data_IF_805382484029
#
_entry.id   IF_805382484029
#
_cell.length_a   1.000
_cell.length_b   1.000
_cell.length_c   1.000
_cell.angle_alpha   90.00
_cell.angle_beta   90.00
_cell.angle_gamma   90.00
#
_symmetry.space_group_name_H-M   'P 1'
#
loop_
_entity.id
_entity.type
_entity.pdbx_description
1 polymer ?
#
# COMPACT_ATOMS: atom_id res chain seq x y z
N UNK A 1 -14.37 -38.98 -19.14
CA UNK A 1 -15.04 -38.47 -17.77
C UNK A 1 -13.80 -38.03 -16.80
N UNK A 2 -13.14 -38.63 -16.59
CA UNK A 2 -11.66 -37.85 -15.56
C UNK A 2 -11.52 -36.43 -16.32
N UNK A 3 -11.00 -35.86 -17.18
CA UNK A 3 -10.72 -34.64 -17.94
C UNK A 3 -12.19 -33.72 -17.68
N UNK A 4 -12.86 -34.06 -17.20
CA UNK A 4 -13.71 -33.33 -17.05
C UNK A 4 -14.16 -32.99 -15.57
N UNK A 5 -13.85 -33.97 -14.66
CA UNK A 5 -13.81 -34.13 -13.46
C UNK A 5 -12.80 -32.69 -13.29
N UNK A 6 -11.52 -33.08 -13.40
CA UNK A 6 -9.97 -32.62 -13.05
C UNK A 6 -10.36 -30.64 -13.54
N UNK A 7 -10.85 -30.64 -14.78
CA UNK A 7 -11.48 -29.12 -15.36
C UNK A 7 -12.63 -28.36 -14.21
N UNK A 8 -13.28 -29.16 -13.83
CA UNK A 8 -14.15 -29.04 -12.98
C UNK A 8 -14.03 -28.58 -11.46
N UNK A 9 -12.95 -29.45 -11.20
CA UNK A 9 -12.18 -29.33 -9.57
C UNK A 9 -10.86 -27.99 -10.10
N UNK A 10 -10.32 -28.20 -11.04
CA UNK A 10 -9.19 -26.69 -11.42
C UNK A 10 -10.14 -25.27 -11.80
N UNK A 11 -11.11 -25.58 -12.34
CA UNK A 11 -12.17 -24.43 -12.32
C UNK A 11 -12.43 -24.06 -10.53
N UNK A 12 -12.90 -24.37 -10.10
CA UNK A 12 -13.47 -24.08 -9.00
C UNK A 12 -12.32 -23.74 -8.28
N UNK A 13 -10.86 -24.33 -7.97
CA UNK A 13 -9.99 -23.75 -7.06
C UNK A 13 -9.41 -22.71 -7.61
N UNK A 14 -9.39 -21.90 -9.04
CA UNK A 14 -8.69 -21.15 -9.55
C UNK A 14 -9.83 -19.78 -8.92
N UNK A 15 -11.17 -20.28 -9.17
CA UNK A 15 -12.28 -18.95 -8.68
C UNK A 15 -12.33 -19.18 -7.30
N UNK A 16 -12.07 -19.66 -6.66
CA UNK A 16 -11.73 -19.76 -4.84
C UNK A 16 -10.43 -19.18 -4.76
N UNK A 17 -9.73 -19.38 -5.00
CA UNK A 17 -8.09 -18.48 -5.05
C UNK A 17 -8.15 -16.99 -5.44
N UNK A 18 -9.19 -17.12 -6.57
CA UNK A 18 -9.01 -15.66 -7.59
C UNK A 18 -9.82 -14.75 -6.18
N UNK A 19 -11.16 -15.23 -5.59
CA UNK A 19 -11.98 -14.34 -4.82
C UNK A 19 -11.17 -14.41 -3.42
N UNK A 20 -10.80 -15.04 -2.68
CA UNK A 20 -9.72 -15.24 -1.35
C UNK A 20 -8.62 -13.70 -1.65
N UNK A 21 -7.87 -14.19 -2.84
CA UNK A 21 -7.09 -13.03 -3.39
C UNK A 21 -7.81 -11.11 -3.11
N UNK A 22 -9.09 -11.20 -3.84
CA UNK A 22 -9.84 -10.05 -3.57
C UNK A 22 -10.13 -9.70 -2.23
N UNK A 23 -10.61 -10.54 -1.34
CA UNK A 23 -11.00 -10.23 -0.03
C UNK A 23 -9.61 -9.81 0.72
N UNK A 24 -8.27 -10.32 0.78
CA UNK A 24 -7.15 -10.43 0.87
C UNK A 24 -6.48 -9.23 0.54
N UNK A 25 -7.00 -8.33 -0.19
CA UNK A 25 -6.70 -6.80 -1.19
C UNK A 25 -7.14 -6.03 -1.08
N UNK A 26 -8.75 -6.09 -0.51
CA UNK A 26 -10.22 -4.95 -0.44
C UNK A 26 -10.63 -5.07 0.88
N UNK A 27 -10.79 -6.15 1.34
CA UNK A 27 -11.57 -6.42 2.51
C UNK A 27 -10.93 -6.43 3.98
N UNK A 28 -9.89 -6.96 3.75
CA UNK A 28 -9.20 -7.51 4.80
C UNK A 28 -8.27 -6.24 5.52
N UNK A 29 -8.26 -5.64 6.81
CA UNK A 29 -7.89 -4.63 7.35
C UNK A 29 -6.36 -5.36 8.43
N UNK A 30 -5.57 -6.26 7.27
CA UNK A 30 -4.31 -6.66 8.06
C UNK A 30 -3.51 -7.10 7.18
N UNK A 31 -2.39 -6.91 7.50
CA UNK A 31 -1.09 -6.98 6.83
C UNK A 31 -1.07 -8.74 5.88
N UNK A 32 -1.80 -8.59 5.05
CA UNK A 32 -2.10 -9.90 4.10
C UNK A 32 -1.27 -9.79 2.96
N UNK A 33 -0.24 -10.57 2.87
CA UNK A 33 0.62 -10.90 1.58
C UNK A 33 -0.07 -11.64 0.73
N UNK A 34 -0.51 -11.23 -0.75
CA UNK A 34 -1.26 -11.69 -1.75
C UNK A 34 -0.63 -12.22 -2.50
N UNK A 35 -0.69 -13.40 -3.36
CA UNK A 35 0.41 -13.63 -4.48
C UNK A 35 0.26 -12.96 -5.61
N UNK A 36 -1.17 -13.30 -6.00
CA UNK A 36 -1.52 -12.17 -7.41
C UNK A 36 -1.20 -10.84 -7.51
N UNK A 37 -1.85 -9.95 -6.28
CA UNK A 37 -1.62 -9.03 -6.38
C UNK A 37 0.01 -8.43 -6.83
N UNK A 38 0.97 -9.04 -5.84
CA UNK A 38 2.50 -9.06 -5.83
C UNK A 38 2.73 -9.22 -7.38
N UNK A 39 2.43 -10.52 -7.92
CA UNK A 39 2.53 -10.56 -9.18
C UNK A 39 2.43 -9.57 -10.03
N UNK A 40 1.10 -8.88 -10.22
CA UNK A 40 1.01 -7.83 -10.87
C UNK A 40 2.00 -7.11 -10.82
N UNK A 41 1.76 -6.40 -9.41
CA UNK A 41 2.40 -5.23 -8.86
C UNK A 41 4.03 -5.41 -9.58
N UNK A 42 4.76 -6.77 -9.64
CA UNK A 42 5.91 -6.61 -10.16
C UNK A 42 5.88 -6.71 -11.72
N UNK A 43 5.35 -7.34 -12.67
CA UNK A 43 5.20 -7.46 -13.61
C UNK A 43 4.94 -5.77 -14.28
N UNK A 44 4.06 -5.42 -13.50
CA UNK A 44 4.03 -3.86 -14.18
C UNK A 44 5.32 -2.85 -13.89
N UNK A 45 5.56 -3.31 -12.63
CA UNK A 45 6.75 -2.69 -12.23
C UNK A 45 7.72 -2.83 -13.07
N UNK A 46 7.85 -4.01 -13.73
CA UNK A 46 8.86 -4.40 -14.52
C UNK A 46 8.94 -4.18 -15.82
N UNK A 47 7.75 -3.75 -16.69
CA UNK A 47 7.47 -2.54 -17.66
C UNK A 47 7.86 -1.35 -17.29
N UNK A 48 7.17 -0.37 -16.40
CA UNK A 48 7.65 0.47 -16.07
C UNK A 48 9.10 0.98 -15.46
N UNK A 49 10.28 -0.01 -15.44
CA UNK A 49 11.18 0.18 -15.37
C UNK A 49 11.74 0.46 -16.41
N UNK A 50 11.41 -0.76 -17.26
CA UNK A 50 12.09 -1.18 -18.90
C UNK A 50 11.79 0.61 -19.29
N UNK A 51 10.27 1.16 -19.21
CA UNK A 51 10.32 2.07 -20.07
C UNK A 51 11.23 3.30 -19.19
N UNK A 52 11.20 2.78 -18.25
CA UNK A 52 11.82 4.87 -17.23
C UNK A 52 13.36 4.37 -17.46
N UNK A 53 14.20 3.03 -17.95
CA UNK A 53 15.89 3.08 -18.58
C UNK A 53 15.87 3.73 -19.57
N UNK A 54 14.96 4.12 -20.37
CA UNK A 54 15.22 4.73 -21.91
C UNK A 54 15.13 6.58 -21.60
N UNK A 55 15.08 6.35 -19.95
CA UNK A 55 15.41 8.39 -19.39
C UNK A 55 16.26 8.83 -18.66
N UNK A 56 17.12 9.72 -19.13
CA UNK A 56 18.52 9.82 -18.41
C UNK A 56 18.41 10.81 -17.07
N UNK A 57 17.51 11.37 -17.37
CA UNK A 57 17.18 12.44 -15.94
C UNK A 57 16.30 11.76 -14.67
N UNK A 58 16.56 12.28 -13.09
CA UNK A 58 15.71 11.52 -12.17
C UNK A 58 14.50 12.00 -12.23
N UNK A 59 14.70 13.24 -12.48
CA UNK A 59 13.28 13.45 -13.08
C UNK A 59 11.93 13.02 -13.68
N UNK A 60 12.78 12.66 -14.89
CA UNK A 60 11.53 11.89 -16.18
C UNK A 60 11.34 10.78 -15.89
N UNK A 61 12.46 10.01 -15.40
CA UNK A 61 12.53 8.93 -14.41
C UNK A 61 11.21 8.51 -13.57
N UNK A 62 11.12 9.46 -12.49
CA UNK A 62 9.97 9.79 -11.30
C UNK A 62 8.92 10.63 -12.11
N UNK A 63 8.40 11.30 -12.40
CA UNK A 63 7.39 11.38 -13.44
C UNK A 63 6.72 9.88 -14.10
N UNK A 64 7.38 9.60 -14.64
CA UNK A 64 6.69 7.58 -15.31
C UNK A 64 6.66 7.23 -13.97
N UNK A 65 7.32 6.89 -13.12
CA UNK A 65 7.34 5.89 -12.08
C UNK A 65 5.64 6.19 -11.06
N UNK A 66 5.90 7.47 -10.90
CA UNK A 66 4.39 8.00 -10.31
C UNK A 66 2.69 7.48 -10.94
N UNK A 67 2.81 7.19 -11.82
CA UNK A 67 1.71 6.52 -12.66
C UNK A 67 1.72 5.18 -12.46
N UNK A 68 3.07 4.16 -12.01
CA UNK A 68 3.18 2.96 -11.78
C UNK A 68 2.03 2.52 -11.05
N UNK A 69 1.24 2.99 -9.92
CA UNK A 69 1.58 2.37 -8.74
C UNK A 69 -0.49 2.45 -8.91
N UNK A 70 -0.73 3.58 -9.40
CA UNK A 70 -2.27 3.89 -9.83
C UNK A 70 -2.32 2.69 -11.26
N UNK A 71 -1.96 2.58 -11.90
CA UNK A 71 -1.77 1.55 -12.71
C UNK A 71 -1.94 0.18 -12.54
N UNK A 72 -1.18 -0.37 -11.53
CA UNK A 72 -0.71 -1.42 -10.97
C UNK A 72 -2.07 -2.12 -10.11
N UNK A 73 -3.10 -1.03 -9.18
CA UNK A 73 -4.38 -0.93 -8.70
C UNK A 73 -5.42 -1.26 -9.47
N UNK A 74 -5.44 -0.44 -10.47
CA UNK A 74 -6.58 -0.56 -11.81
C UNK A 74 -6.15 -1.61 -12.53
N UNK A 75 -5.26 -2.22 -12.60
CA UNK A 75 -5.19 -3.71 -13.64
C UNK A 75 -5.29 -4.76 -12.27
N UNK A 76 -5.81 -4.61 -11.33
CA UNK A 76 -6.25 -5.71 -10.41
C UNK A 76 -7.88 -5.97 -10.62
N UNK A 77 -8.73 -6.03 -10.47
CA UNK A 77 -10.12 -6.22 -11.18
C UNK A 77 -9.58 -6.58 -12.47
N UNK A 78 -9.22 -6.20 -13.89
CA UNK A 78 -9.46 -6.74 -14.64
C UNK A 78 -8.67 -8.50 -14.58
N UNK A 79 -7.63 -8.02 -13.59
CA UNK A 79 -6.84 -9.38 -13.62
C UNK A 79 -7.33 -10.78 -12.82
N UNK A 80 -8.38 -10.28 -12.19
CA UNK A 80 -9.09 -11.11 -10.96
C UNK A 80 -10.57 -11.50 -11.90
N UNK A 81 -11.20 -10.53 -12.95
CA UNK A 81 -12.08 -10.33 -13.67
C UNK A 81 -12.05 -11.78 -15.04
N UNK A 82 -10.55 -11.44 -15.41
CA UNK A 82 -9.88 -12.88 -16.34
C UNK A 82 -9.80 -13.80 -15.77
N UNK A 83 -8.99 -14.46 -14.66
CA UNK A 83 -8.76 -15.41 -13.70
C UNK A 83 -10.10 -16.09 -13.49
N UNK A 84 -10.81 -15.36 -12.95
CA UNK A 84 -12.70 -16.20 -12.94
C UNK A 84 -12.88 -15.87 -14.01
N UNK A 85 -13.11 -15.54 -15.17
CA UNK A 85 -13.17 -16.31 -16.19
C UNK A 85 -12.81 -17.36 -16.62
N UNK A 86 -11.21 -17.36 -16.97
CA UNK A 86 -10.84 -18.67 -16.37
C UNK A 86 -11.20 -19.75 -15.87
N UNK A 87 -11.61 -19.74 -14.80
CA UNK A 87 -11.96 -20.65 -13.87
C UNK A 87 -13.34 -20.76 -14.19
N UNK A 88 -14.28 -19.83 -14.13
CA UNK A 88 -15.77 -20.69 -14.98
C UNK A 88 -15.70 -20.92 -16.37
N UNK A 89 -14.78 -21.18 -17.25
CA UNK A 89 -14.32 -21.52 -18.50
C UNK A 89 -14.11 -23.27 -18.07
N UNK A 90 -13.44 -23.62 -17.52
CA UNK A 90 -13.17 -24.72 -17.48
C UNK A 90 -14.14 -25.58 -16.69
N UNK A 91 -14.93 -24.76 -15.82
CA UNK A 91 -16.41 -25.33 -14.80
C UNK A 91 -17.05 -25.90 -16.07
N UNK A 92 -18.02 -24.65 -16.59
CA UNK A 92 -18.49 -24.46 -18.44
C UNK A 92 -18.49 -25.92 -19.34
N UNK A 93 -16.78 -26.15 -19.24
CA UNK A 93 -16.54 -27.19 -20.16
C UNK A 93 -16.64 -28.10 -19.37
N UNK A 94 -16.44 -28.40 -18.33
CA UNK A 94 -16.77 -29.21 -17.33
C UNK A 94 -18.24 -30.11 -17.71
N UNK A 95 -19.19 -29.30 -17.65
CA UNK A 95 -20.58 -29.53 -17.35
C UNK A 95 -21.38 -29.36 -18.57
N UNK A 96 -20.71 -29.27 -20.09
CA UNK A 96 -21.34 -30.10 -21.25
C UNK A 96 -21.06 -28.62 -21.87
N UNK A 97 -20.28 -27.38 -22.22
CA UNK A 97 -20.40 -26.89 -23.06
C UNK A 97 -19.03 -27.45 -24.36
N UNK A 98 -19.48 -27.03 -25.66
CA UNK A 98 -19.48 -27.79 -27.01
C UNK A 98 -17.67 -27.86 -26.90
N UNK A 99 -17.01 -26.54 -26.33
CA UNK A 99 -15.25 -26.56 -26.48
C UNK A 99 -14.93 -25.35 -25.88
N UNK A 100 -13.72 -25.42 -25.61
CA UNK A 100 -13.24 -24.57 -24.34
C UNK A 100 -13.22 -22.70 -25.04
N UNK A 101 -13.74 -22.66 -26.09
CA UNK A 101 -13.63 -20.97 -26.38
C UNK A 101 -15.32 -21.17 -26.30
N UNK A 102 -15.92 -21.78 -26.45
CA UNK A 102 -17.63 -21.53 -26.35
C UNK A 102 -17.70 -21.58 -25.01
N UNK A 103 -17.30 -22.23 -23.97
CA UNK A 103 -16.83 -22.02 -22.50
C UNK A 103 -16.36 -20.63 -22.23
N UNK A 104 -15.61 -19.90 -22.61
CA UNK A 104 -15.24 -18.86 -22.01
C UNK A 104 -15.99 -17.59 -22.69
N UNK A 105 -16.77 -17.91 -23.85
CA UNK A 105 -17.59 -17.10 -24.30
C UNK A 105 -18.71 -16.72 -23.54
N UNK A 106 -19.15 -17.97 -23.31
CA UNK A 106 -20.23 -17.87 -22.08
C UNK A 106 -19.70 -17.60 -20.73
N UNK A 107 -18.53 -17.64 -20.45
CA UNK A 107 -17.92 -17.09 -18.86
C UNK A 107 -17.94 -15.78 -19.26
N UNK A 108 -17.21 -15.20 -20.46
CA UNK A 108 -17.25 -13.82 -20.41
C UNK A 108 -18.48 -12.84 -20.44
N UNK A 109 -19.13 -13.54 -21.28
CA UNK A 109 -21.00 -13.09 -21.26
C UNK A 109 -21.33 -12.74 -20.50
N UNK A 110 -21.17 -13.73 -19.33
CA UNK A 110 -21.96 -13.75 -18.04
C UNK A 110 -21.49 -13.06 -16.90
N UNK A 111 -20.02 -12.72 -16.88
CA UNK A 111 -19.02 -12.11 -15.86
C UNK A 111 -19.20 -10.70 -16.49
N UNK A 112 -19.21 -10.43 -17.82
CA UNK A 112 -19.44 -9.03 -17.65
C UNK A 112 -20.79 -8.21 -18.36
N UNK A 113 -21.84 -9.08 -18.14
CA UNK A 113 -23.11 -8.97 -17.67
C UNK A 113 -24.02 -8.62 -19.46
N UNK A 114 -23.08 -9.14 -20.54
CA UNK A 114 -23.00 -8.64 -22.17
C UNK A 114 -24.24 -9.63 -22.17
N UNK A 115 -24.51 -10.94 -22.10
CA UNK A 115 -25.83 -11.59 -22.03
C UNK A 115 -26.33 -12.24 -23.35
N UNK A 116 -25.37 -12.11 -23.91
CA UNK A 116 -25.39 -12.32 -25.54
C UNK A 116 -24.86 -14.20 -25.71
N UNK A 117 -24.28 -14.87 -25.36
CA UNK A 117 -23.81 -15.98 -24.91
C UNK A 117 -24.58 -15.99 -23.46
N UNK A 118 -25.27 -17.82 -23.72
CA UNK A 118 -25.95 -18.26 -23.03
C UNK A 118 -25.43 -20.22 -22.98
N UNK A 119 -25.49 -20.59 -21.81
CA UNK A 119 -25.63 -22.17 -22.06
C UNK A 119 -27.09 -22.69 -22.30
N UNK A 120 -27.42 -23.27 -23.20
CA UNK A 120 -28.99 -24.02 -23.29
C UNK A 120 -29.18 -25.33 -22.38
N UNK A 121 -27.60 -25.95 -21.88
CA UNK A 121 -28.27 -27.06 -21.10
C UNK A 121 -27.65 -26.73 -19.74
N UNK A 122 -26.91 -25.70 -19.12
CA UNK A 122 -26.65 -25.69 -17.94
C UNK A 122 -27.53 -24.99 -17.04
N UNK A 123 -27.12 -25.46 -15.70
CA UNK A 123 -27.83 -24.37 -14.61
C UNK A 123 -27.81 -23.04 -14.73
N UNK A 124 -29.31 -22.40 -14.87
CA UNK A 124 -29.05 -21.05 -14.91
C UNK A 124 -28.24 -19.95 -13.69
N UNK A 125 -28.41 -20.64 -12.64
CA UNK A 125 -27.71 -20.61 -11.10
C UNK A 125 -26.22 -19.79 -11.19
N UNK A 126 -25.40 -20.80 -11.85
CA UNK A 126 -23.99 -20.95 -12.28
C UNK A 126 -23.67 -18.95 -13.19
N UNK A 127 -24.66 -18.70 -14.48
CA UNK A 127 -24.45 -17.82 -14.84
C UNK A 127 -24.83 -16.47 -13.76
N UNK A 128 -25.90 -16.54 -13.23
CA UNK A 128 -26.20 -15.77 -12.43
C UNK A 128 -25.11 -15.78 -11.12
N UNK A 129 -24.84 -16.48 -10.75
CA UNK A 129 -23.87 -16.52 -9.57
C UNK A 129 -22.30 -15.66 -10.18
N UNK A 130 -22.07 -16.17 -11.59
CA UNK A 130 -21.10 -15.67 -11.91
C UNK A 130 -21.37 -14.06 -12.62
N UNK A 131 -22.41 -13.98 -12.72
CA UNK A 131 -22.64 -12.34 -13.51
C UNK A 131 -22.83 -11.22 -11.48
N UNK A 132 -22.97 -11.82 -10.51
CA UNK A 132 -22.95 -11.21 -9.53
C UNK A 132 -21.69 -11.08 -9.17
N UNK A 133 -20.97 -11.67 -9.44
CA UNK A 133 -19.13 -11.56 -8.93
C UNK A 133 -18.57 -10.73 -9.62
N UNK A 134 -18.54 -10.33 -10.65
CA UNK A 134 -18.37 -9.46 -11.60
C UNK A 134 -18.78 -7.80 -10.91
N UNK A 135 -19.88 -7.30 -10.88
CA UNK A 135 -20.09 -6.13 -10.49
C UNK A 135 -19.61 -6.03 -8.97
N UNK A 136 -19.67 -7.39 -7.91
CA UNK A 136 -19.09 -7.25 -6.98
C UNK A 136 -17.44 -6.76 -7.13
N UNK A 137 -16.63 -7.33 -7.89
CA UNK A 137 -15.23 -6.78 -7.63
C UNK A 137 -15.35 -5.34 -7.97
N UNK A 138 -15.84 -4.91 -9.22
CA UNK A 138 -15.47 -3.77 -9.40
C UNK A 138 -16.26 -2.75 -7.95
N UNK A 139 -17.25 -3.05 -7.98
CA UNK A 139 -17.78 -2.46 -6.23
C UNK A 139 -16.98 -2.05 -5.34
N UNK A 140 -16.16 -2.96 -4.84
CA UNK A 140 -14.94 -2.99 -4.13
C UNK A 140 -13.72 -2.40 -4.30
N UNK A 141 -13.56 -2.54 -6.02
CA UNK A 141 -12.36 -1.26 -6.51
C UNK A 141 -12.89 0.15 -5.87
N UNK A 142 -14.48 0.49 -6.35
CA UNK A 142 -15.01 1.62 -5.97
C UNK A 142 -15.15 2.28 -4.61
N UNK A 143 -15.12 1.23 -4.10
CA UNK A 143 -15.33 1.72 -2.55
C UNK A 143 -13.14 1.59 -2.07
N UNK A 144 -12.87 1.01 -2.23
CA UNK A 144 -11.40 1.21 -2.16
C UNK A 144 -10.69 2.10 -2.56
N UNK A 145 -10.97 2.96 -3.49
CA UNK A 145 -10.22 4.03 -3.84
C UNK A 145 -9.98 5.29 -3.29
N UNK A 146 -11.72 5.53 -2.70
CA UNK A 146 -11.57 6.93 -2.23
C UNK A 146 -10.01 6.14 -0.73
N UNK A 147 -10.59 5.46 0.32
CA UNK A 147 -9.96 5.16 1.55
C UNK A 147 -8.27 5.11 1.32
N UNK A 148 -7.92 4.69 0.17
CA UNK A 148 -6.54 4.49 -0.68
C UNK A 148 -5.90 5.99 -0.98
N UNK A 149 -7.21 6.85 -1.14
CA UNK A 149 -6.59 8.46 -1.61
C UNK A 149 -6.40 9.20 -0.23
N UNK A 150 -7.44 9.00 0.75
CA UNK A 150 -7.68 9.75 2.53
C UNK A 150 -6.70 9.22 3.08
N UNK A 151 -5.73 7.56 3.01
CA UNK A 151 -4.64 7.47 3.24
C UNK A 151 -3.17 8.18 2.60
N UNK A 152 -3.17 8.57 1.46
CA UNK A 152 -2.43 9.16 0.77
C UNK A 152 -2.33 10.60 1.46
N UNK A 153 -3.53 10.97 1.21
CA UNK A 153 -3.55 12.38 1.58
C UNK A 153 -3.25 12.67 3.35
N UNK A 154 -3.00 11.91 3.99
CA UNK A 154 -2.91 12.16 5.45
C UNK A 154 -1.44 11.49 5.32
N UNK A 155 -0.69 11.02 4.53
CA UNK A 155 1.05 10.38 4.54
C UNK A 155 1.02 11.89 3.91
N UNK A 156 0.84 12.73 3.11
CA UNK A 156 1.51 14.03 2.08
C UNK A 156 1.45 14.92 3.20
N UNK A 157 0.42 14.96 3.95
CA UNK A 157 -0.32 16.32 4.79
C UNK A 157 1.30 16.16 5.71
N UNK A 158 1.39 15.56 6.42
CA UNK A 158 2.96 15.68 7.21
C UNK A 158 4.62 15.73 6.68
N UNK A 159 4.29 14.99 5.55
CA UNK A 159 5.70 15.05 4.21
C UNK A 159 5.77 16.67 3.88
N UNK A 160 4.62 16.80 3.51
CA UNK A 160 4.74 18.46 3.06
C UNK A 160 4.43 19.58 4.01
N UNK A 161 4.34 19.55 5.10
CA UNK A 161 4.61 20.09 6.07
C UNK A 161 5.53 20.06 6.76
N UNK A 162 6.62 19.02 6.72
CA UNK A 162 8.50 18.91 6.84
C UNK A 162 8.79 19.81 5.80
N UNK A 163 8.33 20.59 4.76
CA UNK A 163 9.73 20.99 3.85
C UNK A 163 9.77 22.17 4.29
N UNK A 164 8.39 23.43 5.31
CA UNK A 164 8.41 24.31 5.46
C UNK A 164 9.25 24.38 6.80
N UNK A 165 9.51 23.27 7.44
CA UNK A 165 10.64 23.67 8.50
C UNK A 165 11.79 22.67 8.35
N UNK A 166 12.19 21.49 6.91
CA UNK A 166 13.33 20.66 7.30
C UNK A 166 13.84 21.89 5.57
N UNK A 167 13.31 22.01 4.73
CA UNK A 167 14.00 22.73 3.36
C UNK A 167 13.48 21.45 2.15
N UNK A 168 13.85 21.49 1.18
CA UNK A 168 13.31 21.02 -0.11
C UNK A 168 14.85 20.70 -0.61
N UNK A 169 15.69 19.30 -0.43
CA UNK A 169 14.91 18.20 0.17
C UNK A 169 15.09 18.44 1.88
N UNK A 170 14.45 17.80 2.48
CA UNK A 170 14.30 18.16 3.84
C UNK A 170 15.75 17.54 4.34
N UNK A 171 16.43 18.45 6.04
CA UNK A 171 17.07 18.21 6.22
C UNK A 171 17.19 18.30 7.57
N UNK A 172 17.78 17.76 8.29
CA UNK A 172 17.51 17.59 9.55
C UNK A 172 18.49 19.13 10.50
N UNK A 173 19.76 18.86 9.61
CA UNK A 173 20.33 20.39 10.48
C UNK A 173 19.60 21.73 10.30
N UNK A 174 18.78 21.78 9.29
CA UNK A 174 18.25 22.65 8.86
C UNK A 174 16.52 22.67 9.68
N UNK A 175 16.44 21.15 9.90
CA UNK A 175 15.18 21.80 10.88
C UNK A 175 15.32 22.16 11.97
N UNK A 176 16.16 21.33 12.99
CA UNK A 176 17.11 22.28 14.12
C UNK A 176 17.35 23.44 14.35
N UNK A 177 18.55 24.08 12.95
CA UNK A 177 18.38 25.30 12.60
C UNK A 177 17.41 26.57 12.69
N UNK A 178 16.27 25.78 11.85
CA UNK A 178 15.20 26.94 11.99
C UNK A 178 14.37 27.06 13.67
N UNK A 179 14.15 25.39 14.14
CA UNK A 179 14.01 25.85 15.45
C UNK A 179 14.44 26.67 16.41
N UNK A 180 15.74 26.54 16.42
CA UNK A 180 16.89 27.80 17.43
C UNK A 180 16.35 28.93 16.90
N UNK A 181 16.36 29.02 15.44
CA UNK A 181 16.66 30.94 14.91
C UNK A 181 15.14 31.32 15.27
N UNK A 182 14.00 30.50 15.14
CA UNK A 182 12.54 31.51 15.76
C UNK A 182 12.51 31.03 17.16
N UNK A 183 13.37 30.65 17.91
CA UNK A 183 13.56 30.44 19.47
C UNK A 183 11.88 29.78 19.41
N UNK A 184 12.29 28.71 19.22
CA UNK A 184 11.18 27.64 19.57
C UNK A 184 11.62 26.65 19.49
N UNK A 185 13.09 25.75 20.47
CA UNK A 185 13.38 24.48 20.73
C UNK A 185 12.33 24.13 21.65
N UNK A 186 12.19 24.72 22.88
CA UNK A 186 10.48 24.64 23.45
C UNK A 186 9.84 23.56 22.72
N UNK A 187 9.30 24.01 21.79
CA UNK A 187 8.41 23.42 21.04
C UNK A 187 8.68 22.09 20.06
N UNK A 188 9.89 21.35 20.36
CA UNK A 188 10.24 19.87 19.81
C UNK A 188 9.55 19.00 20.63
N UNK A 189 9.00 18.68 21.89
CA UNK A 189 8.89 17.66 22.24
C UNK A 189 7.29 17.35 21.71
N UNK A 190 6.61 18.27 21.07
CA UNK A 190 4.94 18.33 20.76
C UNK A 190 5.43 17.88 19.17
N UNK A 191 6.46 18.68 19.04
CA UNK A 191 6.51 18.03 16.98
C UNK A 191 7.06 17.14 17.60
N UNK A 192 7.53 16.04 17.73
CA UNK A 192 8.33 14.56 18.17
C UNK A 192 7.00 14.23 18.34
N UNK A 193 5.68 14.17 19.42
CA UNK A 193 4.48 13.69 18.80
C UNK A 193 3.79 13.80 18.19
N UNK A 194 3.76 14.73 17.39
CA UNK A 194 3.09 14.66 15.64
C UNK A 194 3.73 13.22 15.32
N UNK A 195 5.10 13.25 14.85
CA UNK A 195 5.72 12.35 14.07
C UNK A 195 5.53 10.90 14.93
N UNK A 196 5.86 10.80 15.85
CA UNK A 196 5.23 9.64 16.56
C UNK A 196 4.15 9.06 16.52
N UNK A 197 2.76 9.55 15.99
CA UNK A 197 1.24 9.54 15.53
C UNK A 197 1.75 9.21 14.18
N UNK A 198 2.77 10.08 13.43
CA UNK A 198 2.45 10.01 11.83
C UNK A 198 3.48 8.48 11.67
N UNK A 199 4.03 8.05 12.65
CA UNK A 199 5.04 6.75 12.19
C UNK A 199 3.79 5.41 12.56
N UNK A 200 3.16 5.70 13.50
CA UNK A 200 2.20 4.80 14.30
C UNK A 200 0.85 4.52 12.87
N UNK A 201 0.43 5.84 12.16
CA UNK A 201 -0.23 5.94 11.11
C UNK A 201 0.40 5.37 9.77
N UNK A 202 1.17 5.41 9.82
CA UNK A 202 2.53 5.19 8.38
C UNK A 202 2.48 3.64 8.63
N UNK A 203 2.90 2.99 9.60
CA UNK A 203 2.77 1.47 9.72
C UNK A 203 1.15 0.68 9.50
N UNK A 204 0.15 1.17 10.08
CA UNK A 204 -0.93 0.47 9.89
C UNK A 204 -1.61 0.64 8.40
N UNK A 205 -1.55 2.05 7.88
CA UNK A 205 -1.51 2.11 6.57
C UNK A 205 -0.74 1.34 5.70
N UNK A 206 0.88 1.40 5.81
CA UNK A 206 1.67 0.70 4.36
C UNK A 206 0.92 -0.69 4.82
N UNK A 207 0.76 -1.39 6.12
CA UNK A 207 0.82 -2.70 6.25
C UNK A 207 -0.49 -3.14 5.64
N UNK A 208 -2.15 -2.01 6.08
CA UNK A 208 -3.27 -2.84 5.13
C UNK A 208 -3.36 -2.33 3.81
N UNK A 209 -3.12 -0.93 3.45
CA UNK A 209 -2.68 -1.08 1.71
C UNK A 209 -1.75 -1.03 1.75
N UNK A 210 -1.06 -2.06 1.63
CA UNK A 210 0.01 -2.34 0.42
C UNK A 210 0.15 -1.62 -0.80
N UNK A 211 -0.42 -1.33 -1.21
CA UNK A 211 -0.61 -0.62 -2.74
C UNK A 211 -0.10 0.84 -2.56
N UNK A 212 -0.31 1.37 -1.48
CA UNK A 212 0.08 2.84 -0.81
C UNK A 212 1.65 2.78 -0.81
N UNK A 213 2.77 2.24 -0.34
CA UNK A 213 3.71 1.96 -0.63
C UNK A 213 4.64 2.24 -1.54
N UNK A 214 4.21 2.27 -2.72
CA UNK A 214 4.64 2.66 -4.09
C UNK A 214 3.69 3.81 -4.71
N UNK A 215 2.68 4.64 -4.41
CA UNK A 215 2.47 5.45 -4.45
C UNK A 215 4.04 6.84 -3.77
N UNK A 216 4.24 7.05 -4.87
CA UNK A 216 5.19 8.63 -5.04
C UNK A 216 4.63 9.53 -4.47
N UNK A 217 4.98 10.13 -3.85
CA UNK A 217 4.79 12.09 -3.06
C UNK A 217 4.63 12.78 -4.09
N UNK A 218 3.65 13.95 -4.38
CA UNK A 218 3.29 14.68 -5.31
C UNK A 218 4.81 15.56 -5.50
N UNK A 219 5.46 15.84 -5.01
CA UNK A 219 7.03 16.74 -4.99
C UNK A 219 8.12 15.06 -5.13
N UNK A 220 8.94 15.43 -6.11
CA UNK A 220 10.11 14.12 -6.43
C UNK A 220 11.01 14.17 -5.24
N UNK A 221 11.60 15.49 -4.50
CA UNK A 221 12.58 15.61 -3.73
C UNK A 221 11.82 15.53 -2.22
N UNK A 222 10.60 15.72 -1.57
CA UNK A 222 10.19 14.96 -0.65
C UNK A 222 8.98 14.16 -1.05
N UNK A 223 10.51 12.69 -0.74
CA UNK A 223 9.49 11.80 -0.33
C UNK A 223 9.09 11.33 1.19
N UNK A 224 8.09 10.61 1.34
CA UNK A 224 7.70 9.87 2.66
C UNK A 224 9.16 9.05 3.19
N UNK A 225 9.76 8.71 2.90
CA UNK A 225 11.03 8.12 3.04
C UNK A 225 12.05 8.87 3.83
N UNK A 226 12.21 9.66 2.41
CA UNK A 226 13.43 10.67 3.26
C UNK A 226 12.72 11.55 4.45
N UNK A 227 11.40 12.09 4.65
CA UNK A 227 10.72 12.64 5.38
C UNK A 227 10.94 11.61 7.27
N UNK A 228 10.81 10.01 6.51
CA UNK A 228 11.06 9.48 8.09
C UNK A 228 12.53 9.43 8.39
N UNK A 229 13.49 9.40 7.44
CA UNK A 229 15.11 9.91 7.81
C UNK A 229 15.42 11.06 8.20
N UNK A 230 15.12 12.03 7.80
CA UNK A 230 14.66 13.36 8.42
C UNK A 230 14.95 13.66 9.55
N UNK A 231 13.35 12.72 10.19
CA UNK A 231 12.97 13.06 11.44
C UNK A 231 13.94 12.16 12.46
N UNK A 232 13.84 10.87 12.44
CA UNK A 232 14.81 9.99 12.82
C UNK A 232 16.29 10.62 13.09
N UNK A 233 16.60 11.27 11.96
CA UNK A 233 18.21 11.85 11.92
C UNK A 233 18.45 13.20 12.55
N UNK A 234 17.14 14.03 12.90
CA UNK A 234 16.70 14.97 13.85
C UNK A 234 16.69 14.51 15.19
N UNK A 235 15.99 13.54 15.52
CA UNK A 235 15.41 12.86 16.78
C UNK A 235 16.95 13.11 17.46
N UNK A 236 18.05 12.04 16.64
CA UNK A 236 19.42 11.38 16.94
C UNK A 236 20.50 12.61 17.19
N UNK A 237 20.35 13.76 16.19
CA UNK A 237 20.90 15.06 16.62
C UNK A 237 20.74 15.60 17.90
N UNK A 238 19.37 15.75 18.11
CA UNK A 238 18.75 16.42 19.10
C UNK A 238 19.03 15.63 20.38
N UNK A 239 19.16 14.43 20.45
CA UNK A 239 19.46 13.75 21.61
C UNK A 239 21.23 13.60 21.76
N UNK A 240 21.88 13.80 20.75
CA UNK A 240 23.30 13.46 20.98
C UNK A 240 24.38 14.67 20.96
N UNK A 241 23.33 16.17 20.34
CA UNK A 241 24.46 17.26 20.25
C UNK A 241 23.74 18.35 20.78
N UNK A 242 22.43 18.51 21.32
CA UNK A 242 21.65 19.67 21.84
C UNK A 242 21.36 19.51 23.44
N UNK A 243 22.66 20.19 24.32
CA UNK A 243 22.04 20.38 25.55
C UNK A 243 20.59 21.71 25.68
N UNK A 244 19.84 20.70 25.55
CA UNK A 244 18.36 21.69 26.09
C UNK A 244 17.93 21.24 26.85
N UNK A 245 16.97 22.11 27.97
CA UNK A 245 16.26 21.17 29.25
C UNK A 245 15.25 20.31 28.74
N UNK A 246 15.50 19.31 29.65
CA UNK A 246 14.77 18.47 29.44
C UNK A 246 12.82 18.93 29.18
N UNK A 247 12.21 18.52 28.45
CA UNK A 247 10.71 19.15 28.66
C UNK A 247 9.47 18.03 29.37
N UNK A 248 9.72 18.41 30.56
CA UNK A 248 8.49 17.71 31.18
C UNK A 248 8.76 19.08 32.08
N UNK A 249 7.70 20.16 31.76
CA UNK A 249 7.05 20.71 32.73
C UNK A 249 6.13 20.27 33.94
N UNK A 250 7.09 19.67 34.89
CA UNK A 250 5.80 18.83 36.04
C UNK A 250 5.66 17.39 36.32
N UNK A 251 7.10 17.04 35.88
CA UNK A 251 7.35 15.30 36.23
C UNK A 251 8.37 15.83 37.35
N UNK A 252 8.04 14.96 38.76
CA UNK A 252 9.50 14.56 39.29
C UNK A 252 9.33 13.23 39.53
N UNK A 253 10.65 12.35 39.52
CA UNK A 253 11.02 11.13 40.22
C UNK A 253 10.55 11.68 41.71
N UNK A 254 10.41 10.33 42.73
CA UNK A 254 9.77 10.25 44.16
C UNK A 254 10.98 10.81 45.15
N UNK A 255 11.64 11.33 44.32
CA UNK A 255 12.98 12.17 45.23
C UNK A 255 13.12 13.49 45.02
N UNK A 256 11.71 13.77 44.20
CA UNK A 256 12.08 15.28 43.68
C UNK A 256 13.05 15.88 42.67
N UNK A 257 13.49 14.79 41.93
CA UNK A 257 14.54 15.40 40.68
C UNK A 257 13.75 15.63 39.42
N UNK A 258 13.58 16.27 38.57
CA UNK A 258 13.36 16.36 37.63
C UNK A 258 13.62 15.15 36.48
N UNK A 259 12.69 14.58 36.13
CA UNK A 259 12.58 13.20 35.47
C UNK A 259 13.35 13.49 34.19
N UNK A 260 14.70 12.49 33.52
CA UNK A 260 16.11 13.04 33.18
C UNK A 260 15.64 12.46 31.57
N UNK A 261 14.61 12.75 31.16
CA UNK A 261 14.95 12.58 29.09
C UNK A 261 14.16 13.42 28.67
N UNK A 262 14.26 14.27 27.34
CA UNK A 262 13.08 14.56 26.22
C UNK A 262 12.61 12.80 25.48
N UNK A 263 12.30 12.28 26.61
CA UNK A 263 11.91 10.53 26.00
C UNK A 263 10.96 10.45 25.10
N UNK A 264 10.72 11.73 24.51
CA UNK A 264 9.47 11.67 23.54
C UNK A 264 10.64 11.67 21.71
N UNK A 265 11.40 12.27 21.88
CA UNK A 265 12.76 12.02 20.70
C UNK A 265 13.01 10.78 20.89
N UNK A 266 13.46 10.03 21.59
CA UNK A 266 13.67 8.85 21.70
C UNK A 266 12.62 8.09 21.46
N UNK A 267 11.22 8.21 21.65
CA UNK A 267 10.28 7.40 21.18
C UNK A 267 10.01 7.31 20.30
N UNK A 268 9.85 8.91 19.49
CA UNK A 268 10.31 9.10 18.02
C UNK A 268 10.81 8.14 17.61
N UNK A 269 12.24 8.19 17.80
CA UNK A 269 13.21 7.10 17.08
C UNK A 269 12.54 5.62 17.00
N UNK A 270 12.15 5.64 18.41
CA UNK A 270 11.95 4.11 18.74
C UNK A 270 10.25 3.40 17.88
N UNK A 271 9.73 4.58 17.58
CA UNK A 271 8.17 4.57 16.74
C UNK A 271 8.67 3.94 15.64
N UNK A 272 9.48 5.14 14.57
CA UNK A 272 10.27 5.13 13.46
C UNK A 272 10.86 3.41 12.98
N UNK A 273 11.01 3.04 13.84
CA UNK A 273 12.37 2.17 13.58
C UNK A 273 10.95 0.57 13.68
N UNK A 274 10.41 0.59 14.31
CA UNK A 274 9.44 -0.03 14.56
C UNK A 274 8.17 -0.24 13.13
N UNK A 275 8.07 1.02 12.85
CA UNK A 275 7.34 1.63 11.34
C UNK A 275 7.92 0.72 10.42
N UNK A 276 9.02 1.33 10.35
CA UNK A 276 10.01 1.26 8.95
C UNK A 276 10.48 -0.31 9.03
N UNK A 277 10.41 -0.96 10.20
CA UNK A 277 11.01 -2.61 9.79
C UNK A 277 9.54 -3.27 9.70
N UNK A 278 8.40 -3.16 10.62
CA UNK A 278 7.46 -4.25 10.14
C UNK A 278 6.99 -3.94 8.60
N UNK A 279 7.06 -2.58 8.10
CA UNK A 279 6.72 -2.39 6.41
C UNK A 279 8.31 -2.92 5.47
N UNK A 280 9.11 -3.23 5.95
CA UNK A 280 10.09 -3.95 5.38
C UNK A 280 9.79 -5.15 5.74
N UNK A 281 9.12 -6.00 6.75
CA UNK A 281 9.25 -7.37 6.99
C UNK A 281 7.94 -8.29 6.04
N UNK A 282 6.62 -6.77 6.36
CA UNK A 282 6.11 -7.21 5.27
C UNK A 282 6.61 -7.13 3.62
N UNK A 283 7.20 -6.14 2.92
CA UNK A 283 7.72 -6.69 1.75
C UNK A 283 8.91 -7.68 1.76
N UNK A 284 9.37 -7.94 2.81
CA UNK A 284 10.86 -9.20 2.49
C UNK A 284 11.90 -8.11 2.27
N UNK A 285 11.84 -7.22 2.44
CA UNK A 285 13.19 -6.34 2.57
C UNK A 285 14.23 -6.56 3.97
N UNK A 286 15.22 -6.36 3.00
CA UNK A 286 16.21 -6.94 4.42
C UNK A 286 16.76 -5.67 4.77
N UNK A 287 16.96 -5.74 6.35
CA UNK A 287 17.58 -4.89 7.03
C UNK A 287 18.95 -5.29 8.10
N UNK A 288 19.87 -4.71 8.39
CA UNK A 288 20.42 -4.81 9.35
C UNK A 288 19.97 -4.62 10.83
N UNK A 289 19.73 -5.86 11.44
CA UNK A 289 19.18 -6.13 13.30
C UNK A 289 19.57 -4.95 13.79
#
# INVERSE_FOLDING_TARGET
MAIKIISLIFGIFIILINLFSAMRTFVLPRAAQDPITRFVFKMILWGFKLMSNLFKTYQQKDKIMAVYAPVALLAMPPTWLFLISIGFAFVYYSLGAKDLISAFTISGSSLLTLGFAKSDNLFPLLEFTQATIGPLLIALLISYLPTMYSAFHSREMSVNRLSVRAGIPPSPVQLLMRFHRLNRLDDLGKFWEEWETWFASLEESHTSLAALVYFRSPQPEESWVNAAGTILDAAALRLSSLDLPYDLKGSYLPDGSEFPSDAQAAITIRAGFIALRRIADFFKVKYNP
#
